data_IF_978995989078
#
_entry.id   IF_978995989078
#
_cell.length_a   1.000
_cell.length_b   1.000
_cell.length_c   1.000
_cell.angle_alpha   90.00
_cell.angle_beta   90.00
_cell.angle_gamma   90.00
#
_symmetry.space_group_name_H-M   'P 1'
#
loop_
_entity.id
_entity.type
_entity.pdbx_description
1 polymer ?
#
# COMPACT_ATOMS: atom_id res chain seq x y z
N UNK A 1 -15.21 -17.89 -23.68
CA UNK A 1 -14.03 -18.20 -22.46
C UNK A 1 -13.44 -16.75 -22.25
N UNK A 2 -12.89 -16.64 -21.36
CA UNK A 2 -12.14 -15.36 -21.14
C UNK A 2 -10.75 -15.88 -21.82
N UNK A 3 -10.15 -14.85 -22.40
CA UNK A 3 -8.81 -14.59 -23.32
C UNK A 3 -7.74 -14.94 -22.25
N UNK A 4 -7.65 -15.00 -21.22
CA UNK A 4 -6.60 -15.55 -19.94
C UNK A 4 -6.43 -17.03 -19.97
N UNK A 5 -7.97 -17.46 -20.06
CA UNK A 5 -8.20 -18.96 -20.00
C UNK A 5 -7.57 -19.68 -20.74
N UNK A 6 -8.01 -19.11 -22.07
CA UNK A 6 -7.27 -19.78 -23.63
C UNK A 6 -5.71 -19.46 -23.52
N UNK A 7 -5.24 -18.68 -23.13
CA UNK A 7 -3.77 -18.22 -22.66
C UNK A 7 -2.72 -19.30 -21.85
N UNK A 8 -3.44 -19.35 -20.83
CA UNK A 8 -2.83 -20.43 -19.70
C UNK A 8 -2.86 -21.86 -20.65
N UNK A 9 -4.32 -22.30 -20.90
CA UNK A 9 -3.79 -23.06 -22.04
C UNK A 9 -2.96 -23.84 -22.77
N UNK A 10 -2.62 -22.51 -23.27
CA UNK A 10 -1.08 -22.55 -24.33
C UNK A 10 0.22 -22.23 -23.54
N UNK A 11 0.13 -22.56 -21.73
CA UNK A 11 0.99 -22.20 -21.11
C UNK A 11 2.03 -21.03 -21.07
N UNK A 12 0.89 -19.52 -21.27
CA UNK A 12 1.86 -18.49 -21.36
C UNK A 12 2.27 -17.99 -19.96
N UNK A 13 1.16 -18.75 -19.03
CA UNK A 13 1.69 -18.12 -17.65
C UNK A 13 2.98 -18.99 -17.15
N UNK A 14 3.22 -19.84 -17.60
CA UNK A 14 4.57 -20.83 -17.04
C UNK A 14 6.04 -20.04 -17.21
N UNK A 15 6.56 -18.88 -18.05
CA UNK A 15 7.07 -17.95 -17.66
C UNK A 15 6.89 -16.57 -17.31
N UNK A 16 7.79 -15.92 -16.66
CA UNK A 16 7.55 -14.83 -15.74
C UNK A 16 7.88 -13.47 -17.21
N UNK A 17 8.71 -13.89 -18.06
CA UNK A 17 8.99 -12.73 -18.87
C UNK A 17 8.40 -12.83 -20.48
N UNK A 18 7.40 -13.91 -20.58
CA UNK A 18 7.31 -13.93 -21.64
C UNK A 18 5.78 -13.22 -21.76
N UNK A 19 5.33 -12.20 -23.22
CA UNK A 19 4.39 -12.11 -23.27
C UNK A 19 3.13 -13.27 -24.01
N UNK A 20 1.76 -12.84 -23.70
CA UNK A 20 1.20 -13.48 -24.38
C UNK A 20 0.88 -12.85 -25.67
N UNK A 21 0.46 -13.24 -26.52
CA UNK A 21 -0.42 -12.72 -27.76
C UNK A 21 -1.14 -11.78 -27.92
N UNK A 22 -1.75 -11.29 -26.73
CA UNK A 22 -2.34 -10.14 -26.23
C UNK A 22 -1.74 -9.05 -25.59
N UNK A 23 -0.11 -9.22 -25.40
CA UNK A 23 0.81 -8.47 -24.70
C UNK A 23 0.79 -8.13 -22.88
N UNK A 24 0.17 -9.23 -22.61
CA UNK A 24 0.19 -9.32 -21.41
C UNK A 24 1.30 -10.34 -20.60
N UNK A 25 1.58 -9.69 -19.39
CA UNK A 25 2.58 -10.63 -18.46
C UNK A 25 1.43 -11.41 -17.54
N UNK A 26 1.19 -12.56 -17.72
CA UNK A 26 0.74 -12.91 -17.06
C UNK A 26 0.60 -13.36 -15.35
N UNK A 27 1.93 -13.56 -15.17
CA UNK A 27 2.33 -14.07 -13.74
C UNK A 27 2.13 -12.46 -13.03
N UNK A 28 2.11 -11.29 -13.99
CA UNK A 28 2.04 -10.04 -12.45
C UNK A 28 0.35 -9.60 -13.14
N UNK A 29 -0.31 -10.21 -14.05
CA UNK A 29 -1.79 -10.13 -14.06
C UNK A 29 -2.37 -10.75 -12.48
N UNK A 30 -1.37 -12.08 -12.27
CA UNK A 30 -1.73 -13.02 -11.26
C UNK A 30 -1.61 -11.95 -9.97
N UNK A 31 -0.38 -11.63 -10.24
CA UNK A 31 0.26 -10.60 -8.62
C UNK A 31 -0.86 -9.30 -8.16
N UNK A 32 -1.44 -8.86 -9.59
CA UNK A 32 -2.64 -7.41 -9.17
C UNK A 32 -3.48 -8.71 -8.93
N UNK A 33 -4.24 -9.09 -9.04
CA UNK A 33 -5.14 -10.08 -8.59
C UNK A 33 -4.75 -10.24 -7.34
N UNK A 34 -3.77 -11.13 -6.67
CA UNK A 34 -3.68 -11.87 -5.18
C UNK A 34 -3.63 -10.21 -4.32
N UNK A 35 -2.89 -8.70 -5.32
CA UNK A 35 -3.48 -7.53 -4.44
C UNK A 35 -4.88 -7.48 -4.06
N UNK A 36 -5.70 -7.54 -4.96
CA UNK A 36 -7.12 -7.37 -4.89
C UNK A 36 -7.95 -8.41 -4.10
N UNK A 37 -7.19 -9.55 -3.85
CA UNK A 37 -7.80 -10.45 -2.85
C UNK A 37 -7.12 -9.99 -1.34
N UNK A 38 -6.09 -9.07 -0.99
CA UNK A 38 -5.87 -8.66 0.38
C UNK A 38 -6.82 -7.93 0.65
N UNK A 39 -6.96 -7.69 1.87
CA UNK A 39 -7.36 -6.66 3.01
C UNK A 39 -7.32 -4.97 3.00
N UNK A 40 -7.74 -4.03 2.57
CA UNK A 40 -7.54 -2.97 1.98
C UNK A 40 -6.89 -1.94 3.19
N UNK A 41 -6.02 -0.73 2.03
CA UNK A 41 -5.35 0.05 2.88
C UNK A 41 -5.52 1.25 2.19
N UNK A 42 -5.90 2.44 2.90
CA UNK A 42 -6.24 3.80 2.36
C UNK A 42 -5.17 4.65 2.65
N UNK A 43 -4.79 5.61 2.07
CA UNK A 43 -3.90 6.84 2.54
C UNK A 43 -4.38 7.90 2.25
N UNK A 44 -4.26 9.09 2.99
CA UNK A 44 -4.75 10.76 2.58
C UNK A 44 -4.08 11.69 3.03
N UNK A 45 -3.60 12.52 1.65
CA UNK A 45 -2.57 13.42 2.18
C UNK A 45 -3.84 14.43 2.65
N UNK A 46 -3.08 15.20 3.70
CA UNK A 46 -4.04 16.32 4.65
C UNK A 46 -3.31 17.80 4.73
N UNK A 47 -3.50 18.33 4.67
CA UNK A 47 -2.98 19.81 5.66
C UNK A 47 -1.68 19.86 6.45
N UNK A 48 -2.12 18.72 7.29
CA UNK A 48 -1.64 18.63 8.66
C UNK A 48 -0.64 17.22 8.29
N UNK A 49 -0.41 17.11 7.33
CA UNK A 49 0.43 15.29 7.03
C UNK A 49 -0.30 14.46 5.97
N UNK A 50 0.04 12.93 6.72
CA UNK A 50 -1.02 11.93 6.12
C UNK A 50 -1.55 11.44 6.89
N UNK A 51 -2.95 10.69 6.85
CA UNK A 51 -3.47 9.67 7.30
C UNK A 51 -3.28 7.96 6.64
N UNK A 52 -3.10 7.06 7.29
CA UNK A 52 -3.13 5.86 6.55
C UNK A 52 -3.82 5.12 7.42
N UNK A 53 -5.53 4.52 6.64
CA UNK A 53 -6.33 3.29 7.47
C UNK A 53 -6.15 1.82 6.97
N UNK A 54 -5.69 0.82 7.70
CA UNK A 54 -5.47 0.18 7.06
C UNK A 54 -6.14 -1.25 7.54
N UNK A 55 -7.51 -1.85 6.99
CA UNK A 55 -8.31 -2.78 7.49
C UNK A 55 -7.41 -4.42 7.62
N UNK A 56 -7.27 -4.42 9.04
CA UNK A 56 -6.78 -5.82 9.61
C UNK A 56 -7.81 -7.32 9.41
N UNK A 57 -9.00 -6.89 9.13
CA UNK A 57 -9.91 -8.07 9.13
C UNK A 57 -9.99 -9.23 10.22
N UNK A 58 -9.22 -8.79 11.70
CA UNK A 58 -9.42 -10.09 12.65
C UNK A 58 -10.21 -10.59 12.83
N UNK A 59 -10.53 -11.67 12.48
CA UNK A 59 -11.27 -12.57 13.13
C UNK A 59 -11.18 -13.61 14.35
N UNK A 60 -10.30 -13.39 15.02
CA UNK A 60 -10.02 -14.70 16.34
C UNK A 60 -10.12 -13.64 17.57
N UNK A 61 -10.43 -13.82 18.28
CA UNK A 61 -10.73 -13.06 19.72
C UNK A 61 -9.24 -13.69 20.50
N UNK A 62 -8.68 -14.70 20.05
CA UNK A 62 -7.46 -15.21 20.59
C UNK A 62 -6.17 -14.49 19.99
N UNK A 63 -6.34 -13.27 18.79
CA UNK A 63 -5.53 -12.91 18.57
C UNK A 63 -5.16 -11.63 19.02
N UNK A 64 -3.52 -11.59 19.54
CA UNK A 64 -3.01 -10.51 19.60
C UNK A 64 -3.27 -9.04 18.67
N UNK A 65 -3.76 -8.25 19.18
CA UNK A 65 -3.99 -6.98 18.31
C UNK A 65 -2.79 -6.33 17.57
N UNK A 66 -2.07 -6.25 18.78
CA UNK A 66 -0.56 -5.58 18.56
C UNK A 66 0.33 -6.57 17.46
N UNK A 67 0.26 -7.77 17.23
CA UNK A 67 1.16 -8.69 16.34
C UNK A 67 0.63 -8.39 15.15
N UNK A 68 -0.40 -7.95 14.84
CA UNK A 68 -1.02 -7.82 13.40
C UNK A 68 -0.89 -6.47 12.24
N UNK A 69 0.35 -5.85 12.48
CA UNK A 69 0.35 -4.48 12.06
C UNK A 69 -0.03 -4.35 10.37
N UNK A 70 -0.43 -3.49 9.64
CA UNK A 70 -0.67 -3.20 8.48
C UNK A 70 0.50 -2.03 7.71
N UNK A 71 0.81 -1.11 9.11
CA UNK A 71 0.97 0.11 8.60
C UNK A 71 2.16 -0.01 9.33
N UNK A 72 3.56 0.53 8.87
CA UNK A 72 5.15 0.58 9.33
C UNK A 72 5.75 2.04 9.27
N UNK A 73 6.28 2.25 10.28
CA UNK A 73 7.30 3.61 10.07
C UNK A 73 8.30 2.63 9.47
N UNK A 74 9.19 3.49 8.46
CA UNK A 74 10.47 3.18 7.51
C UNK A 74 11.62 3.80 8.26
N UNK A 75 11.55 5.28 8.24
CA UNK A 75 12.03 6.41 8.90
C UNK A 75 11.47 7.54 9.71
N UNK A 76 11.52 8.42 9.88
CA UNK A 76 11.03 9.17 11.08
C UNK A 76 9.59 10.12 10.12
N UNK A 77 10.62 10.47 9.05
CA UNK A 77 9.56 10.85 8.11
C UNK A 77 8.59 10.56 6.52
N UNK A 78 8.65 8.89 6.94
CA UNK A 78 8.10 7.54 6.10
C UNK A 78 7.87 6.73 6.49
N UNK A 79 6.45 6.52 6.24
CA UNK A 79 5.25 5.90 6.27
C UNK A 79 5.08 4.64 5.19
N UNK A 80 4.63 3.45 5.54
CA UNK A 80 4.58 2.51 4.70
C UNK A 80 3.41 1.70 4.83
N UNK A 81 2.58 1.13 3.94
CA UNK A 81 1.48 0.18 4.39
C UNK A 81 1.05 -1.02 2.69
N UNK A 82 0.73 -1.86 3.46
CA UNK A 82 0.70 -2.70 2.07
C UNK A 82 -0.64 -3.30 2.06
N UNK A 83 -1.04 -3.88 0.64
CA UNK A 83 -2.16 -5.21 0.68
C UNK A 83 -2.07 -5.77 -0.38
N UNK A 84 -2.38 -6.91 -0.56
CA UNK A 84 -1.99 -8.59 -1.07
C UNK A 84 -1.46 -9.35 -0.42
N UNK A 85 -0.22 -10.41 -0.81
CA UNK A 85 0.60 -11.00 -0.03
C UNK A 85 1.50 -10.74 1.36
N UNK A 86 0.88 -10.45 2.79
CA UNK A 86 1.90 -9.90 3.02
C UNK A 86 3.52 -10.55 3.50
N UNK A 87 3.17 -11.69 3.65
CA UNK A 87 4.74 -11.77 3.70
C UNK A 87 5.81 -11.53 2.56
N UNK A 88 5.02 -11.03 1.48
CA UNK A 88 6.03 -10.81 -0.03
C UNK A 88 6.24 -8.82 1.03
N UNK A 89 4.84 -8.09 1.43
CA UNK A 89 4.61 -7.08 1.88
C UNK A 89 6.15 -6.80 2.87
N UNK A 90 6.08 -7.55 3.96
CA UNK A 90 6.79 -7.55 4.64
C UNK A 90 8.70 -7.88 4.12
N UNK A 91 8.74 -8.11 3.57
CA UNK A 91 10.27 -8.14 2.75
C UNK A 91 10.86 -7.26 2.16
N UNK A 92 9.59 -6.34 1.59
CA UNK A 92 9.69 -5.05 1.06
C UNK A 92 10.03 -4.16 2.14
N UNK A 93 9.39 -4.41 3.16
CA UNK A 93 9.01 -3.11 3.89
C UNK A 93 10.82 -3.48 5.12
N UNK A 94 11.15 -4.66 4.94
CA UNK A 94 12.13 -4.55 5.53
C UNK A 94 13.70 -3.72 4.58
N UNK A 95 13.09 -4.34 3.07
CA UNK A 95 14.28 -4.19 2.41
C UNK A 95 14.04 -2.41 2.32
N UNK A 96 12.89 -1.37 2.42
CA UNK A 96 12.64 -0.13 2.40
C UNK A 96 13.46 0.48 3.76
N UNK A 97 13.48 -0.14 4.55
CA UNK A 97 13.93 0.05 6.14
C UNK A 97 15.26 0.16 6.00
N UNK A 98 16.30 -0.77 5.36
CA UNK A 98 17.57 -0.83 5.21
C UNK A 98 18.23 -0.04 4.32
N UNK A 99 17.76 -0.11 2.92
CA UNK A 99 17.87 1.49 2.38
C UNK A 99 17.85 2.04 2.99
N UNK A 100 16.65 3.14 3.70
CA UNK A 100 16.70 4.38 4.30
C UNK A 100 17.83 4.20 5.29
N UNK A 101 18.23 3.54 6.21
CA UNK A 101 19.04 3.51 7.03
C UNK A 101 20.79 3.05 6.72
N UNK A 102 20.59 2.90 5.44
CA UNK A 102 21.85 2.91 4.82
C UNK A 102 22.37 4.27 3.88
N UNK A 103 21.16 4.63 3.20
CA UNK A 103 21.10 5.86 3.06
C UNK A 103 21.93 7.09 4.14
N UNK A 104 20.75 7.29 5.25
CA UNK A 104 21.25 8.04 6.55
C UNK A 104 22.81 7.87 6.72
N UNK A 105 23.19 6.48 6.87
CA UNK A 105 24.72 6.27 7.22
C UNK A 105 25.56 6.98 6.50
N UNK A 106 25.61 6.73 4.88
CA UNK A 106 26.42 6.91 4.24
C UNK A 106 26.20 8.87 3.19
N UNK A 107 25.26 9.33 3.62
CA UNK A 107 25.14 10.29 2.91
C UNK A 107 24.89 11.85 4.94
N UNK A 108 24.41 11.00 5.53
CA UNK A 108 24.31 11.87 6.73
C UNK A 108 23.11 12.42 6.68
N UNK A 109 22.37 12.26 5.68
CA UNK A 109 20.82 13.00 5.91
C UNK A 109 19.89 11.85 5.27
N UNK A 110 18.61 12.34 5.90
CA UNK A 110 17.42 11.16 5.42
C UNK A 110 17.50 11.05 4.20
N UNK A 111 16.95 10.25 3.40
CA UNK A 111 16.58 9.24 1.90
C UNK A 111 15.34 9.79 1.42
N UNK A 112 14.60 10.49 0.75
CA UNK A 112 13.99 11.51 0.22
C UNK A 112 12.78 10.43 -0.57
N UNK A 113 11.62 10.74 -0.91
CA UNK A 113 10.82 9.43 -0.24
C UNK A 113 10.53 9.06 -2.07
N UNK A 114 10.74 9.63 -3.33
CA UNK A 114 10.88 9.74 -4.64
C UNK A 114 12.28 8.38 -4.65
N UNK A 115 13.02 8.49 -4.36
CA UNK A 115 14.27 7.85 -4.27
C UNK A 115 14.12 6.41 -3.45
N UNK A 116 13.06 6.46 -1.98
CA UNK A 116 13.32 5.52 -1.65
C UNK A 116 12.07 4.46 -2.80
N UNK A 117 10.82 5.02 -3.15
CA UNK A 117 9.91 4.21 -3.95
C UNK A 117 10.48 3.68 -4.88
N UNK A 118 11.72 4.59 -5.53
CA UNK A 118 12.34 4.25 -7.21
C UNK A 118 12.74 2.75 -6.75
N UNK A 119 13.80 2.80 -5.37
CA UNK A 119 14.71 1.44 -5.46
C UNK A 119 13.90 0.26 -5.32
N UNK A 120 12.87 0.76 -4.34
CA UNK A 120 11.20 -0.14 -3.70
C UNK A 120 10.63 -0.62 -5.27
N UNK A 121 10.23 -0.02 -6.42
CA UNK A 121 10.12 -0.22 -7.85
C UNK A 121 11.06 -1.08 -8.58
N UNK A 122 12.31 -0.99 -8.98
CA UNK A 122 13.13 -1.47 -9.48
C UNK A 122 13.38 -2.81 -8.64
N UNK A 123 13.39 -3.51 -7.63
CA UNK A 123 13.27 -4.58 -6.67
C UNK A 123 11.79 -5.13 -7.87
N UNK A 124 11.42 -4.75 -7.32
CA UNK A 124 9.71 -5.62 -8.05
C UNK A 124 9.99 -5.71 -9.10
N UNK A 125 10.50 -4.38 -9.81
CA UNK A 125 10.60 -4.93 -11.64
C UNK A 125 11.30 -5.95 -12.03
N UNK A 126 12.51 -6.06 -11.10
CA UNK A 126 13.66 -6.88 -11.24
C UNK A 126 12.79 -8.35 -11.50
N UNK A 127 11.72 -8.60 -10.16
CA UNK A 127 11.28 -9.72 -9.62
C UNK A 127 10.22 -10.21 -10.83
N UNK A 128 9.64 -9.67 -11.50
CA UNK A 128 8.81 -9.31 -12.62
C UNK A 128 9.22 -9.36 -13.79
N UNK A 129 10.53 -10.02 -14.17
CA UNK A 129 11.32 -9.91 -15.39
C UNK A 129 12.56 -11.36 -15.16
N UNK A 130 12.90 -11.67 -14.13
CA UNK A 130 13.77 -12.23 -13.82
C UNK A 130 13.57 -14.08 -13.72
N UNK A 131 13.95 -14.79 -14.90
CA UNK A 131 13.72 -16.26 -14.86
C UNK A 131 13.63 -16.79 -13.17
N UNK A 132 12.80 -17.45 -13.10
CA UNK A 132 13.14 -18.60 -11.65
C UNK A 132 12.23 -17.76 -10.39
N UNK A 133 12.37 -16.63 -10.56
CA UNK A 133 11.36 -15.58 -9.58
C UNK A 133 10.06 -15.14 -9.99
N UNK A 134 9.25 -15.05 -9.16
CA UNK A 134 7.91 -14.52 -9.21
C UNK A 134 8.20 -12.88 -8.70
N UNK A 135 6.56 -12.36 -9.47
CA UNK A 135 6.51 -11.08 -9.10
C UNK A 135 5.81 -11.42 -7.75
N UNK A 136 6.30 -9.89 -6.85
CA UNK A 136 6.06 -9.76 -5.48
C UNK A 136 4.29 -9.49 -5.85
N UNK A 137 3.36 -10.43 -4.83
CA UNK A 137 1.90 -10.27 -4.73
C UNK A 137 1.41 -9.22 -4.19
N UNK A 138 2.48 -7.75 -3.94
CA UNK A 138 1.69 -6.98 -3.08
C UNK A 138 1.88 -5.39 -3.68
N UNK A 139 0.66 -4.40 -3.69
CA UNK A 139 1.04 -3.01 -4.12
C UNK A 139 1.45 -2.24 -2.41
N UNK A 140 1.76 -1.67 -2.58
CA UNK A 140 2.52 -0.57 -1.38
C UNK A 140 2.14 0.87 -1.29
N UNK A 141 1.54 1.38 -0.63
CA UNK A 141 1.49 2.88 -0.06
C UNK A 141 2.89 3.47 0.18
N UNK A 142 3.37 3.98 0.18
CA UNK A 142 4.37 5.01 0.41
C UNK A 142 4.41 6.21 0.69
N UNK A 143 4.02 6.77 2.24
CA UNK A 143 3.27 8.51 2.31
C UNK A 143 4.98 9.19 3.42
N UNK A 144 5.20 10.16 3.29
CA UNK A 144 5.86 10.86 4.24
C UNK A 144 5.91 12.21 4.19
N UNK A 145 6.83 12.84 4.37
CA UNK A 145 7.15 14.25 4.58
C UNK A 145 8.32 14.70 3.99
N UNK A 146 8.13 15.75 3.03
CA UNK A 146 9.38 16.23 2.40
C UNK A 146 8.67 17.97 2.27
N UNK A 147 10.02 18.70 2.47
CA UNK A 147 9.77 19.90 2.72
C UNK A 147 8.77 20.65 3.37
N UNK A 148 7.99 20.15 4.53
CA UNK A 148 6.88 20.09 5.19
C UNK A 148 5.45 19.78 4.50
N UNK A 149 5.81 19.33 3.52
CA UNK A 149 4.62 18.67 2.66
C UNK A 149 4.40 17.18 2.82
N UNK A 150 3.01 16.83 2.95
CA UNK A 150 2.51 15.36 2.67
C UNK A 150 2.99 14.88 1.25
N UNK A 151 3.46 13.62 0.75
CA UNK A 151 3.59 13.11 -0.47
C UNK A 151 3.30 11.48 -0.29
N UNK A 152 2.67 10.99 -1.60
CA UNK A 152 1.89 10.06 -1.58
C UNK A 152 2.66 8.92 -2.48
N UNK A 153 3.08 7.65 -2.22
CA UNK A 153 3.05 6.94 -3.74
C UNK A 153 2.51 5.72 -3.50
N UNK A 154 1.80 5.27 -4.80
CA UNK A 154 1.71 3.54 -4.96
C UNK A 154 2.69 2.99 -5.72
N UNK A 155 3.18 1.80 -5.45
CA UNK A 155 3.87 0.66 -6.36
C UNK A 155 3.23 -0.46 -6.58
N UNK A 156 3.09 -0.93 -7.70
CA UNK A 156 2.59 -2.05 -7.89
C UNK A 156 3.25 -2.99 -7.80
N UNK A 157 2.66 -4.29 -8.18
CA UNK A 157 3.22 -5.52 -8.67
C UNK A 157 4.29 -5.16 -9.85
N UNK A 158 4.05 -4.61 -11.10
CA UNK A 158 4.99 -4.66 -12.10
C UNK A 158 6.24 -3.79 -11.90
N UNK A 159 6.35 -2.92 -10.38
CA UNK A 159 7.10 -2.10 -10.39
C UNK A 159 7.02 -0.67 -10.66
N UNK A 160 5.53 -0.45 -11.34
CA UNK A 160 5.14 0.97 -11.90
C UNK A 160 5.01 1.81 -10.28
N UNK A 161 5.46 2.86 -10.05
CA UNK A 161 5.13 4.23 -9.22
C UNK A 161 4.30 5.36 -9.47
N UNK A 162 3.27 5.69 -8.78
CA UNK A 162 2.43 6.71 -9.02
C UNK A 162 1.87 7.91 -8.22
N UNK A 163 1.85 8.91 -7.77
CA UNK A 163 1.89 9.60 -6.72
C UNK A 163 0.17 10.17 -7.02
N UNK A 164 -0.13 10.23 -5.88
CA UNK A 164 -1.45 10.30 -5.42
C UNK A 164 -1.55 11.58 -4.60
N UNK A 165 -2.95 12.43 -4.11
CA UNK A 165 -3.80 12.77 -3.03
C UNK A 165 -3.72 12.05 -2.18
N UNK A 166 -5.29 11.08 -2.34
CA UNK A 166 -5.28 10.39 -1.96
C UNK A 166 -5.74 8.82 -2.55
N UNK A 167 -5.53 7.66 -2.38
CA UNK A 167 -5.19 6.12 -3.04
C UNK A 167 -5.69 5.00 -2.29
N UNK A 168 -6.43 4.23 -2.01
CA UNK A 168 -7.27 3.15 -1.58
C UNK A 168 -6.33 1.86 -2.21
N UNK A 169 -5.81 0.57 -1.65
CA UNK A 169 -5.45 -0.27 -2.43
C UNK A 169 -5.99 -1.69 -1.82
N UNK A 170 -6.29 -2.88 -2.21
CA UNK A 170 -6.62 -3.75 -1.82
C UNK A 170 -8.07 -4.53 -2.41
N UNK A 171 -9.13 -5.33 -1.69
CA UNK A 171 -10.25 -5.74 -2.15
C UNK A 171 -11.20 -4.65 -2.54
N UNK A 172 -10.86 -3.74 -1.50
CA UNK A 172 -12.40 -2.82 -1.37
C UNK A 172 -11.78 -1.57 -2.22
N UNK A 173 -10.15 -1.29 -2.65
CA UNK A 173 -9.64 -0.28 -2.99
C UNK A 173 -10.47 0.32 -4.60
N UNK A 174 -11.13 0.03 -4.86
CA UNK A 174 -12.09 0.42 -6.13
C UNK A 174 -12.71 0.94 -6.22
N UNK A 175 -13.78 0.28 -4.90
CA UNK A 175 -15.20 0.61 -4.39
C UNK A 175 -14.68 2.17 -3.46
N UNK A 176 -13.69 2.45 -2.86
CA UNK A 176 -12.86 3.34 -2.47
C UNK A 176 -12.56 4.31 -3.11
N UNK A 177 -11.98 3.85 -3.79
CA UNK A 177 -10.80 5.09 -5.01
C UNK A 177 -12.48 6.18 -5.51
N UNK A 178 -12.86 5.03 -6.20
CA UNK A 178 -14.52 6.05 -6.80
C UNK A 178 -14.87 7.12 -6.15
N UNK A 179 -15.37 6.90 -4.69
CA UNK A 179 -15.99 7.77 -4.01
C UNK A 179 -15.27 8.88 -3.13
N UNK A 180 -13.59 8.14 -2.99
CA UNK A 180 -12.32 9.24 -3.26
C UNK A 180 -12.86 10.46 -3.86
N UNK A 181 -12.75 10.00 -5.55
CA UNK A 181 -12.97 11.47 -6.30
C UNK A 181 -13.77 12.77 -6.21
N UNK A 182 -15.09 12.41 -5.41
CA UNK A 182 -15.95 13.17 -5.06
C UNK A 182 -16.06 13.77 -3.94
N UNK A 183 -15.38 13.01 -2.64
CA UNK A 183 -15.19 13.21 -1.55
C UNK A 183 -14.02 13.58 -0.73
N UNK A 184 -12.73 13.53 -1.58
CA UNK A 184 -11.72 14.07 -1.19
C UNK A 184 -11.66 15.99 -0.87
N UNK A 185 -11.17 16.21 0.05
CA UNK A 185 -10.39 18.35 -0.13
C UNK A 185 -9.24 18.22 0.17
N UNK A 186 -8.56 18.64 -0.42
CA UNK A 186 -7.22 18.79 -0.42
C UNK A 186 -6.58 19.66 1.03
N UNK A 187 -7.44 20.59 1.71
CA UNK A 187 -7.27 21.42 3.00
C UNK A 187 -8.10 20.26 4.00
N UNK A 188 -8.35 19.49 4.05
CA UNK A 188 -8.73 18.60 5.48
C UNK A 188 -7.86 18.37 6.18
N UNK A 189 -8.14 18.53 7.32
CA UNK A 189 -7.37 18.30 8.66
C UNK A 189 -7.38 16.55 8.85
N UNK A 190 -6.12 16.00 9.65
CA UNK A 190 -6.08 14.56 10.23
C UNK A 190 -7.45 14.12 10.30
N UNK A 191 -8.28 14.93 11.28
CA UNK A 191 -9.63 14.25 12.04
C UNK A 191 -10.70 14.25 11.02
N UNK A 192 -10.74 14.86 9.88
CA UNK A 192 -11.71 14.90 8.99
C UNK A 192 -10.98 13.72 7.82
N UNK A 193 -10.51 13.64 7.88
CA UNK A 193 -9.36 12.43 6.74
C UNK A 193 -9.81 11.15 7.70
N UNK A 194 -9.34 11.14 8.66
CA UNK A 194 -10.16 9.83 9.65
C UNK A 194 -11.28 9.45 9.22
N UNK A 195 -11.84 10.86 9.89
CA UNK A 195 -13.51 10.41 9.56
C UNK A 195 -14.01 9.89 8.47
N UNK A 196 -13.68 10.65 6.59
CA UNK A 196 -14.19 10.17 5.86
C UNK A 196 -13.52 8.76 5.63
N UNK A 197 -12.64 8.18 5.67
CA UNK A 197 -11.76 6.89 5.37
C UNK A 197 -12.75 6.23 6.36
N UNK A 198 -12.78 6.50 7.57
CA UNK A 198 -13.96 5.34 8.00
C UNK A 198 -15.41 5.14 7.87
N UNK A 199 -15.93 6.48 7.18
CA UNK A 199 -17.17 6.37 6.65
C UNK A 199 -17.19 5.79 5.27
N UNK A 200 -15.91 5.73 4.38
CA UNK A 200 -15.90 5.10 3.37
C UNK A 200 -15.83 3.63 2.90
N UNK A 201 -14.84 2.79 4.44
CA UNK A 201 -14.96 1.46 4.98
C UNK A 201 -16.19 1.23 4.96
N UNK A 202 -16.71 2.51 5.83
CA UNK A 202 -18.27 1.84 6.57
C UNK A 202 -19.01 1.60 5.41
N UNK A 203 -19.19 2.46 4.56
CA UNK A 203 -20.02 2.33 3.23
C UNK A 203 -19.47 0.93 2.14
N UNK A 204 -18.20 0.86 2.16
CA UNK A 204 -17.59 -0.56 0.93
C UNK A 204 -17.93 -1.90 2.22
N UNK A 205 -17.96 -2.16 3.35
CA UNK A 205 -17.71 -3.28 4.07
C UNK A 205 -19.10 -3.35 4.42
N UNK A 206 -20.26 -2.42 4.65
CA UNK A 206 -21.94 -3.11 5.35
C UNK A 206 -22.12 -3.27 6.69
N UNK A 207 -22.53 -4.57 6.46
CA UNK A 207 -22.70 -5.17 7.55
C UNK A 207 -21.44 -5.66 8.55
N UNK A 208 -20.47 -5.66 7.80
CA UNK A 208 -19.38 -6.22 8.08
C UNK A 208 -18.71 -5.51 8.73
N UNK A 209 -18.80 -3.65 8.99
CA UNK A 209 -17.64 -2.81 9.37
C UNK A 209 -17.79 -2.99 10.93
N UNK A 210 -16.78 -2.87 11.32
CA UNK A 210 -16.20 -3.11 13.04
C UNK A 210 -15.10 -2.23 13.02
N UNK A 211 -14.95 -1.25 14.10
CA UNK A 211 -14.00 -0.06 14.24
C UNK A 211 -12.67 -0.61 14.96
N UNK A 212 -13.00 -1.76 15.81
CA UNK A 212 -11.89 -2.65 16.36
C UNK A 212 -10.61 -2.97 15.01
N UNK A 213 -11.14 -3.21 14.00
CA UNK A 213 -10.43 -4.04 12.90
C UNK A 213 -9.50 -2.72 12.33
N UNK A 214 -9.88 -1.43 12.15
CA UNK A 214 -8.99 -0.55 11.91
C UNK A 214 -7.18 -0.49 12.25
N UNK A 215 -6.37 -0.20 11.56
CA UNK A 215 -5.28 0.01 12.04
C UNK A 215 -5.31 1.61 11.44
N UNK A 216 -4.79 2.78 12.44
CA UNK A 216 -4.85 4.21 12.24
C UNK A 216 -3.86 4.56 12.02
N UNK A 217 -2.86 5.35 11.62
CA UNK A 217 -1.71 6.29 11.85
C UNK A 217 -1.71 7.54 11.16
N UNK A 218 -1.39 8.30 11.80
CA UNK A 218 -0.93 9.76 11.69
C UNK A 218 0.48 9.82 11.39
N UNK A 219 0.91 10.71 10.20
CA UNK A 219 1.82 11.15 10.33
C UNK A 219 2.24 12.74 10.34
N UNK A 220 2.42 13.75 10.82
CA UNK A 220 2.44 14.82 11.16
C UNK A 220 3.54 15.90 10.39
N UNK A 221 3.25 16.78 9.94
CA UNK A 221 4.06 17.46 9.35
C UNK A 221 5.51 18.05 9.94
N UNK A 222 5.62 17.66 10.99
CA UNK A 222 6.50 17.59 12.01
C UNK A 222 7.24 16.14 12.11
N UNK A 223 7.19 15.21 11.43
CA UNK A 223 7.44 14.13 11.05
C UNK A 223 7.26 13.12 12.16
N UNK A 224 6.08 13.45 12.63
CA UNK A 224 5.73 12.42 14.10
C UNK A 224 4.79 10.98 13.67
N UNK A 225 5.12 9.85 14.05
CA UNK A 225 4.31 8.62 13.53
C UNK A 225 3.35 8.76 14.82
N UNK A 226 2.13 8.38 14.89
CA UNK A 226 1.21 8.51 15.82
C UNK A 226 0.48 7.46 15.47
N UNK A 227 0.25 6.35 16.09
CA UNK A 227 -0.87 5.12 15.96
C UNK A 227 -1.89 5.66 17.09
N UNK A 228 -3.16 5.46 16.48
CA UNK A 228 -4.15 6.31 16.77
C UNK A 228 -5.10 4.84 17.23
N UNK A 229 -5.64 4.20 18.68
CA UNK A 229 -6.29 3.24 19.65
C UNK A 229 -7.62 3.40 18.76
N UNK A 230 -8.11 2.10 18.64
CA UNK A 230 -9.44 2.05 18.05
C UNK A 230 -10.64 2.82 18.91
N UNK A 231 -10.13 2.88 20.14
CA UNK A 231 -11.03 3.24 21.23
C UNK A 231 -11.50 5.09 20.92
N UNK A 232 -10.47 5.34 20.31
CA UNK A 232 -10.67 6.65 20.17
C UNK A 232 -10.54 7.00 18.72
N UNK A 233 -11.21 6.22 17.96
CA UNK A 233 -12.14 6.34 16.05
C UNK A 233 -13.33 6.80 16.99
#
# INVERSE_FOLDING_TARGET
MSTIKQHQEMGYDRSVGMFSPDGLLLQVEYAEKAVKLGTSVLAITTKEGIVFIGDRKIKSRLLVKDSFKKIFEVDNHITIAGSGVMSDGRRLIEQAQMIAQEHKVKFQNPIDIISLVKEIANIKQYYSQSGGLRPFGVSLLLGGIEDKKPVLYQTTPSGIYIRFLARAIGNLGDKINEELETKYKENMSNKEAIKLGLDLFKLALEEEYDKERFDVVTLDLDEKFTRIDSNNL
#
